data_IF_862767580418
#
_entry.id   IF_862767580418
#
_cell.length_a   1.000
_cell.length_b   1.000
_cell.length_c   1.000
_cell.angle_alpha   90.00
_cell.angle_beta   90.00
_cell.angle_gamma   90.00
#
_symmetry.space_group_name_H-M   'P 1'
#
loop_
_entity.id
_entity.type
_entity.pdbx_description
1 polymer ?
#
# COMPACT_ATOMS: atom_id res chain seq x y z
N UNK A 1 -9.10 1.66 -23.99
CA UNK A 1 -10.22 1.52 -22.63
C UNK A 1 -9.92 2.99 -21.78
N UNK A 2 -11.29 4.55 -22.08
CA UNK A 2 -10.78 5.32 -21.50
C UNK A 2 -10.66 5.14 -20.14
N UNK A 3 -9.69 6.08 -19.41
CA UNK A 3 -9.85 6.41 -18.06
C UNK A 3 -10.58 7.46 -17.26
N UNK A 4 -11.63 7.47 -16.37
CA UNK A 4 -12.09 8.14 -15.48
C UNK A 4 -11.39 9.09 -15.07
N UNK A 5 -11.53 10.65 -14.87
CA UNK A 5 -10.85 11.31 -13.76
C UNK A 5 -11.73 11.53 -12.88
N UNK A 6 -10.72 11.67 -11.35
CA UNK A 6 -11.02 11.86 -10.23
C UNK A 6 -12.07 13.07 -10.60
N UNK A 7 -13.34 12.73 -9.83
CA UNK A 7 -14.23 14.51 -9.73
C UNK A 7 -13.61 15.56 -9.31
N UNK A 8 -13.61 16.72 -10.01
CA UNK A 8 -12.71 18.09 -9.25
C UNK A 8 -13.98 19.09 -9.03
N UNK A 9 -14.11 19.53 -7.56
CA UNK A 9 -14.66 20.69 -7.11
C UNK A 9 -16.33 21.00 -7.40
N UNK A 10 -17.03 19.86 -7.59
CA UNK A 10 -18.33 20.10 -8.33
C UNK A 10 -19.07 19.50 -6.74
N UNK A 11 -20.67 20.19 -6.68
CA UNK A 11 -21.29 20.13 -6.14
C UNK A 11 -22.34 18.58 -6.65
N UNK A 12 -21.82 17.81 -6.99
CA UNK A 12 -22.68 16.32 -7.20
C UNK A 12 -23.58 16.41 -6.32
N UNK A 13 -25.07 16.15 -7.14
CA UNK A 13 -26.15 15.57 -6.38
C UNK A 13 -26.50 14.15 -6.51
N UNK A 14 -25.35 13.61 -7.32
CA UNK A 14 -25.59 12.29 -7.69
C UNK A 14 -24.60 11.26 -7.07
N UNK A 15 -24.69 10.18 -6.75
CA UNK A 15 -22.96 9.61 -6.97
C UNK A 15 -22.02 9.37 -8.12
N UNK A 16 -20.71 9.39 -7.37
CA UNK A 16 -20.20 9.10 -8.57
C UNK A 16 -19.17 8.03 -7.97
N UNK A 17 -19.20 6.87 -9.44
CA UNK A 17 -18.16 5.99 -8.73
C UNK A 17 -17.17 6.00 -10.13
N UNK A 18 -15.89 5.84 -9.06
CA UNK A 18 -14.56 5.66 -9.84
C UNK A 18 -14.17 4.59 -10.09
N UNK A 19 -14.27 4.00 -11.06
CA UNK A 19 -13.66 2.45 -11.17
C UNK A 19 -11.94 2.51 -11.85
N UNK A 20 -11.09 1.90 -11.28
CA UNK A 20 -10.35 1.40 -11.59
C UNK A 20 -9.54 0.00 -11.74
N UNK A 21 -9.74 -0.42 -12.93
CA UNK A 21 -9.67 -1.75 -13.46
C UNK A 21 -8.56 -2.01 -12.78
N UNK A 22 -7.72 -3.54 -12.48
CA UNK A 22 -6.52 -4.28 -11.80
C UNK A 22 -5.76 -4.08 -12.79
N UNK A 23 -5.75 -4.33 -14.02
CA UNK A 23 -4.83 -4.29 -15.32
C UNK A 23 -3.97 -2.85 -15.32
N UNK A 24 -5.21 -1.37 -14.80
CA UNK A 24 -4.68 -0.32 -15.06
C UNK A 24 -3.71 0.40 -14.36
N UNK A 25 -3.38 -0.91 -12.87
CA UNK A 25 -2.69 0.15 -12.07
C UNK A 25 -1.64 0.04 -12.28
N UNK A 26 -0.23 0.74 -11.48
CA UNK A 26 1.19 0.53 -12.14
C UNK A 26 1.37 -0.41 -11.55
N UNK A 27 2.47 -1.04 -12.19
CA UNK A 27 3.36 -2.28 -12.18
C UNK A 27 5.09 -1.77 -11.83
N UNK A 28 5.93 -2.52 -10.46
CA UNK A 28 6.83 -2.50 -10.29
C UNK A 28 7.53 -4.11 -10.15
N UNK A 29 8.51 -4.14 -10.84
CA UNK A 29 8.41 -5.76 -10.39
C UNK A 29 10.26 -5.63 -10.24
N UNK A 30 10.81 -6.12 -8.98
CA UNK A 30 11.92 -7.12 -8.69
C UNK A 30 11.86 -8.36 -8.98
N UNK A 31 12.93 -8.73 -8.33
CA UNK A 31 13.14 -10.63 -8.52
C UNK A 31 12.81 -10.64 -7.19
N UNK A 32 12.17 -10.15 -6.06
CA UNK A 32 11.83 -10.44 -5.04
C UNK A 32 10.34 -9.95 -4.64
N UNK A 33 10.18 -8.91 -5.44
CA UNK A 33 8.66 -8.19 -5.31
C UNK A 33 8.12 -8.02 -6.79
N UNK A 34 6.81 -8.42 -6.48
CA UNK A 34 5.63 -7.95 -7.57
C UNK A 34 4.65 -6.99 -6.57
N UNK A 35 4.43 -5.89 -7.37
CA UNK A 35 3.84 -4.92 -6.69
C UNK A 35 2.81 -4.03 -7.95
N UNK A 36 1.57 -4.02 -7.28
CA UNK A 36 0.79 -3.55 -7.84
C UNK A 36 0.30 -2.37 -7.15
N UNK A 37 0.14 -1.00 -8.05
CA UNK A 37 -0.07 0.22 -7.20
C UNK A 37 -1.05 1.38 -7.71
N UNK A 38 -2.23 1.28 -6.71
CA UNK A 38 -2.91 1.82 -7.23
C UNK A 38 -3.47 3.16 -7.43
N UNK A 39 -2.58 3.92 -6.96
CA UNK A 39 -2.24 5.19 -6.71
C UNK A 39 -1.19 5.57 -7.15
N UNK A 40 -0.09 6.51 -7.40
CA UNK A 40 1.10 7.18 -7.78
C UNK A 40 1.98 6.66 -6.58
N UNK A 41 3.04 5.98 -7.02
CA UNK A 41 3.87 5.57 -5.84
C UNK A 41 5.55 5.55 -6.57
N UNK A 42 6.60 5.97 -5.71
CA UNK A 42 7.85 6.04 -5.66
C UNK A 42 7.80 6.23 -7.41
N UNK A 43 8.36 5.68 -8.22
CA UNK A 43 8.89 6.42 -10.06
C UNK A 43 7.50 6.41 -10.87
N UNK A 44 6.84 5.94 -10.05
CA UNK A 44 5.01 6.10 -11.19
C UNK A 44 4.18 7.29 -10.58
N UNK A 45 4.32 8.23 -11.19
CA UNK A 45 3.14 9.61 -10.72
C UNK A 45 2.28 9.82 -12.19
N UNK A 46 0.89 9.64 -12.00
CA UNK A 46 0.11 10.02 -12.45
C UNK A 46 -0.67 11.08 -12.24
N UNK A 47 -1.01 12.35 -12.29
CA UNK A 47 -1.35 13.58 -11.49
C UNK A 47 -3.14 12.94 -11.11
N UNK A 48 -3.82 11.99 -12.25
CA UNK A 48 -4.90 11.90 -12.23
C UNK A 48 -5.25 10.72 -11.00
N UNK A 49 -3.91 10.28 -10.42
CA UNK A 49 -3.75 9.13 -9.46
C UNK A 49 -3.38 9.46 -8.37
N UNK A 50 -3.16 10.67 -7.94
CA UNK A 50 -2.43 10.75 -6.53
C UNK A 50 -2.99 10.40 -5.20
N UNK A 51 -4.32 9.94 -5.42
CA UNK A 51 -5.08 9.38 -3.96
C UNK A 51 -6.91 9.54 -4.13
N UNK A 52 -7.38 9.11 -2.76
CA UNK A 52 -8.92 9.53 -3.31
C UNK A 52 -9.37 10.14 -1.38
N UNK A 53 -9.43 11.41 -1.41
CA UNK A 53 -9.32 11.69 -0.07
C UNK A 53 -8.05 11.71 0.82
N UNK A 54 -8.40 11.13 2.09
CA UNK A 54 -7.15 10.74 3.03
C UNK A 54 -6.65 9.73 2.79
N UNK A 55 -6.52 8.90 1.55
CA UNK A 55 -6.03 7.69 0.77
C UNK A 55 -5.03 8.01 0.08
N UNK A 56 -3.94 7.56 0.04
CA UNK A 56 -2.72 7.53 -0.81
C UNK A 56 -2.18 6.47 -1.25
N UNK A 57 -2.01 5.63 -0.47
CA UNK A 57 -1.44 4.96 -1.56
C UNK A 57 -2.09 3.20 -0.93
N UNK A 58 -2.55 2.44 -1.93
CA UNK A 58 -2.83 0.78 -1.86
C UNK A 58 -1.86 0.27 -2.99
N UNK A 59 -1.39 -0.45 -2.36
CA UNK A 59 -0.18 -1.48 -2.55
C UNK A 59 -0.63 -3.23 -2.48
N UNK A 60 -0.71 -3.80 -3.62
CA UNK A 60 -1.12 -5.08 -4.00
C UNK A 60 0.44 -5.78 -3.79
N UNK A 61 1.34 -6.42 -3.43
CA UNK A 61 2.39 -6.81 -3.01
C UNK A 61 2.62 -8.53 -2.80
N UNK A 62 3.55 -9.24 -3.99
CA UNK A 62 3.92 -10.72 -3.21
C UNK A 62 5.28 -10.37 -3.21
N UNK A 63 5.56 -10.72 -1.94
CA UNK A 63 7.05 -10.90 -1.55
C UNK A 63 7.63 -12.57 -1.63
N UNK A 64 8.64 -12.70 -2.06
CA UNK A 64 9.46 -14.03 -2.65
C UNK A 64 10.00 -14.36 -0.91
N UNK A 65 9.92 -15.92 -0.66
CA UNK A 65 10.27 -16.31 0.83
C UNK A 65 11.79 -15.82 0.94
N UNK A 66 11.84 -15.29 2.13
CA UNK A 66 13.11 -15.27 2.74
C UNK A 66 13.49 -13.76 2.54
N UNK A 67 12.71 -12.92 1.80
CA UNK A 67 12.85 -11.43 1.60
C UNK A 67 11.66 -10.77 1.62
N UNK A 68 11.65 -9.18 2.07
CA UNK A 68 11.26 -8.13 2.26
C UNK A 68 11.63 -7.32 2.07
N UNK A 69 11.04 -5.64 2.77
CA UNK A 69 11.35 -4.95 3.10
C UNK A 69 12.29 -4.91 4.45
N UNK A 70 13.45 -4.33 4.29
CA UNK A 70 14.31 -3.79 5.61
C UNK A 70 13.97 -2.73 6.19
N UNK A 71 14.42 -2.31 7.58
CA UNK A 71 13.88 -1.09 8.19
C UNK A 71 13.75 0.45 7.14
N UNK A 72 12.80 0.71 7.27
CA UNK A 72 12.47 2.13 6.57
C UNK A 72 11.30 2.97 7.26
N UNK A 73 11.74 4.29 7.48
CA UNK A 73 10.88 5.24 8.07
C UNK A 73 9.25 5.51 7.35
N UNK A 74 8.64 5.81 8.26
CA UNK A 74 7.06 6.00 7.63
C UNK A 74 6.75 7.65 9.02
N UNK A 75 5.89 8.42 8.99
CA UNK A 75 5.68 9.27 9.47
C UNK A 75 4.01 9.99 8.97
N UNK A 76 3.16 10.27 9.82
CA UNK A 76 2.27 11.26 9.46
C UNK A 76 1.13 10.29 8.97
N UNK A 77 1.39 8.77 8.71
CA UNK A 77 0.36 8.22 8.15
C UNK A 77 0.07 7.45 9.15
N UNK A 78 -1.36 6.64 8.62
CA UNK A 78 -2.01 5.29 9.17
C UNK A 78 -1.67 4.32 8.05
N UNK A 79 -1.40 3.08 8.54
CA UNK A 79 -0.67 2.01 7.69
C UNK A 79 -1.51 0.66 8.25
N UNK A 80 -2.12 0.14 7.09
CA UNK A 80 -3.06 -0.91 7.45
C UNK A 80 -2.68 -2.33 6.57
N UNK A 81 -2.06 -3.52 7.17
CA UNK A 81 -1.46 -4.17 6.43
C UNK A 81 -2.27 -5.41 6.43
N UNK A 82 -3.04 -5.91 5.00
CA UNK A 82 -4.06 -7.09 4.96
C UNK A 82 -3.26 -8.40 4.13
N UNK A 83 -3.07 -9.28 5.32
CA UNK A 83 -2.59 -10.52 5.11
C UNK A 83 -3.36 -11.46 4.38
N UNK A 84 -3.06 -11.79 2.69
CA UNK A 84 -4.03 -12.52 1.91
C UNK A 84 -3.67 -13.77 1.95
N UNK A 85 -1.81 -14.10 1.94
CA UNK A 85 -1.37 -15.35 2.09
C UNK A 85 0.34 -15.60 2.74
N UNK A 86 0.34 -16.42 3.66
CA UNK A 86 1.36 -16.67 3.86
C UNK A 86 1.74 -16.00 5.02
N UNK A 87 2.83 -15.09 5.53
CA UNK A 87 3.00 -14.80 6.77
C UNK A 87 4.51 -14.19 6.62
N UNK A 88 3.73 -13.27 7.39
CA UNK A 88 4.80 -11.75 7.40
C UNK A 88 5.34 -11.05 8.11
N UNK A 89 6.30 -11.30 8.93
CA UNK A 89 7.33 -10.86 9.74
C UNK A 89 7.56 -9.24 9.94
N UNK A 90 6.95 -8.79 11.06
CA UNK A 90 6.94 -6.82 11.26
C UNK A 90 7.43 -6.80 12.63
N UNK A 91 8.25 -5.64 12.22
CA UNK A 91 9.17 -5.41 13.70
C UNK A 91 9.55 -4.33 13.44
N UNK A 92 9.57 -3.54 14.35
CA UNK A 92 9.65 -1.18 14.62
C UNK A 92 10.32 -1.28 15.52
N UNK A 93 10.73 0.37 15.31
CA UNK A 93 11.86 0.94 16.27
C UNK A 93 11.10 1.23 17.48
N UNK A 94 10.29 0.76 18.22
CA UNK A 94 9.40 0.81 19.25
C UNK A 94 9.28 -0.07 20.07
N UNK A 95 10.08 -1.30 19.72
CA UNK A 95 10.28 -2.75 20.37
C UNK A 95 9.38 -3.50 20.00
N UNK A 96 8.15 -3.14 19.34
CA UNK A 96 7.21 -4.17 18.57
C UNK A 96 7.23 -5.27 17.34
N UNK A 97 7.00 -6.34 17.91
CA UNK A 97 7.38 -7.27 16.89
C UNK A 97 5.78 -8.14 16.37
N UNK A 98 5.85 -8.91 15.41
CA UNK A 98 4.60 -9.64 15.09
C UNK A 98 5.05 -10.11 13.86
N UNK A 99 4.25 -11.84 13.97
CA UNK A 99 3.93 -12.29 12.52
C UNK A 99 2.57 -12.04 12.24
N UNK A 100 2.43 -11.66 10.80
CA UNK A 100 0.75 -11.18 10.57
C UNK A 100 0.75 -12.58 9.33
N UNK A 101 -0.48 -13.24 9.83
CA UNK A 101 -0.81 -14.72 9.14
C UNK A 101 -1.93 -14.60 8.36
N UNK A 102 -2.21 -15.48 7.32
CA UNK A 102 -3.54 -14.86 6.26
C UNK A 102 -4.47 -14.77 6.88
N UNK A 103 -5.50 -13.90 6.54
CA UNK A 103 -6.63 -13.91 6.95
C UNK A 103 -6.45 -12.45 8.12
N UNK A 104 -5.38 -11.81 8.85
CA UNK A 104 -4.92 -11.15 9.82
C UNK A 104 -4.74 -9.73 9.36
N UNK A 105 -5.07 -8.63 10.13
CA UNK A 105 -4.99 -7.93 9.89
C UNK A 105 -4.24 -6.94 10.84
N UNK A 106 -2.99 -5.69 10.40
CA UNK A 106 -2.30 -4.89 11.31
C UNK A 106 -3.18 -3.60 11.09
N UNK A 107 -2.97 -2.20 11.89
CA UNK A 107 -2.75 -1.52 12.11
C UNK A 107 -1.76 -0.51 13.00
N UNK A 108 -0.95 0.11 12.04
CA UNK A 108 0.04 1.13 12.63
C UNK A 108 -0.08 2.41 12.46
N UNK A 109 -0.22 3.22 13.93
CA UNK A 109 0.09 4.41 13.54
C UNK A 109 1.36 5.20 13.46
N UNK A 110 2.25 5.97 12.34
CA UNK A 110 3.36 6.11 12.29
C UNK A 110 3.45 7.62 12.86
N UNK A 111 2.96 8.04 13.07
CA UNK A 111 2.61 9.75 14.16
C UNK A 111 3.74 10.46 13.76
N UNK A 112 4.43 10.70 14.63
CA UNK A 112 5.91 11.85 14.44
C UNK A 112 6.69 11.16 13.47
N UNK A 113 7.01 9.62 13.84
CA UNK A 113 7.69 8.73 13.21
C UNK A 113 7.65 7.64 13.51
N UNK A 114 7.99 6.69 12.53
CA UNK A 114 8.29 5.19 13.10
C UNK A 114 9.07 4.53 12.10
N UNK A 115 9.69 3.77 12.48
CA UNK A 115 11.04 2.71 11.41
C UNK A 115 10.89 1.32 11.96
N UNK A 116 9.92 0.72 10.51
CA UNK A 116 10.06 -0.46 10.71
C UNK A 116 10.46 -1.31 9.37
N UNK A 117 10.10 -2.57 9.64
CA UNK A 117 10.89 -3.69 8.35
C UNK A 117 9.45 -4.95 8.25
N UNK A 118 9.63 -5.05 7.25
CA UNK A 118 8.28 -6.44 6.84
C UNK A 118 8.87 -7.15 6.32
N UNK A 119 9.16 -8.66 6.71
CA UNK A 119 10.28 -9.75 5.93
C UNK A 119 8.88 -11.50 5.85
N UNK A 120 9.27 -11.74 4.22
CA UNK A 120 8.47 -13.06 4.38
C UNK A 120 10.09 -13.88 4.88
N UNK A 121 9.70 -14.46 5.92
CA UNK A 121 10.25 -15.86 6.23
C UNK A 121 10.01 -16.89 6.05
N UNK A 122 9.46 -17.03 5.39
CA UNK A 122 9.09 -18.43 4.89
C UNK A 122 9.96 -19.08 3.95
#
# INVERSE_FOLDING_TARGET
MSRMAPPTGQHATTSTVILRPADQRFHSQLDWLDSWHSFSFGSHQDPNWMGFGPLRVINDDTIAAGQGFGMHPHRDMEIITVMVEGALSHADSMGNSAVLHAGEVQRMSAGSGIVHSEINQT
#
